data_IF_562866006731
#
_entry.id   IF_562866006731
#
_cell.length_a   1.000
_cell.length_b   1.000
_cell.length_c   1.000
_cell.angle_alpha   90.00
_cell.angle_beta   90.00
_cell.angle_gamma   90.00
#
_symmetry.space_group_name_H-M   'P 1'
#
loop_
_entity.id
_entity.type
_entity.pdbx_description
1 polymer ?
#
# COMPACT_ATOMS: atom_id res chain seq x y z
N UNK A 1 23.71 -2.96 18.71
CA UNK A 1 23.66 -5.06 18.25
C UNK A 1 24.23 -4.92 17.00
N UNK A 2 24.85 -5.37 16.14
CA UNK A 2 25.21 -6.11 14.57
C UNK A 2 24.58 -7.15 14.38
N UNK A 3 24.80 -7.09 12.94
CA UNK A 3 24.19 -8.73 12.24
C UNK A 3 25.12 -9.68 12.61
N UNK A 4 25.33 -10.61 12.66
CA UNK A 4 26.04 -12.26 12.96
C UNK A 4 26.12 -12.59 12.09
N UNK A 5 27.39 -13.31 11.85
CA UNK A 5 27.69 -14.35 10.53
C UNK A 5 28.52 -15.62 11.36
N UNK A 6 29.81 -15.09 12.22
CA UNK A 6 30.38 -16.23 12.86
C UNK A 6 30.31 -16.47 13.99
N UNK A 7 31.07 -14.91 14.83
CA UNK A 7 31.07 -14.49 16.17
C UNK A 7 29.75 -13.56 17.10
N UNK A 8 29.71 -13.45 17.79
CA UNK A 8 28.33 -12.45 18.16
C UNK A 8 29.16 -10.58 17.93
N UNK A 9 28.20 -10.13 17.49
CA UNK A 9 28.51 -8.88 17.08
C UNK A 9 29.68 -8.35 16.10
N UNK A 10 30.22 -9.35 15.29
CA UNK A 10 30.96 -9.75 14.47
C UNK A 10 30.63 -8.59 13.32
N UNK A 11 29.37 -8.21 12.63
CA UNK A 11 29.19 -7.56 11.77
C UNK A 11 29.09 -8.50 10.31
N UNK A 12 28.96 -9.35 10.53
CA UNK A 12 29.43 -10.40 9.04
C UNK A 12 27.89 -10.35 8.47
N UNK A 13 27.75 -9.64 6.94
CA UNK A 13 26.08 -9.92 6.31
C UNK A 13 26.88 -10.84 4.97
N UNK A 14 25.86 -11.85 4.46
CA UNK A 14 25.96 -11.79 2.95
C UNK A 14 25.24 -10.76 2.31
N UNK A 15 25.39 -9.84 0.96
CA UNK A 15 25.10 -9.57 0.21
C UNK A 15 24.65 -10.34 -1.31
N UNK A 16 23.71 -10.34 -1.76
CA UNK A 16 23.52 -10.83 -3.29
C UNK A 16 22.99 -9.83 -4.24
N UNK A 17 23.70 -9.16 -5.40
CA UNK A 17 23.14 -8.65 -6.07
C UNK A 17 23.32 -9.00 -7.44
N UNK A 18 23.02 -7.79 -9.04
CA UNK A 18 23.76 -7.96 -9.99
C UNK A 18 23.82 -6.49 -10.50
N UNK A 19 25.03 -6.82 -11.40
CA UNK A 19 25.63 -5.47 -11.69
C UNK A 19 25.54 -5.32 -13.06
N UNK A 20 25.09 -4.39 -13.77
CA UNK A 20 24.76 -4.40 -15.76
C UNK A 20 26.32 -4.48 -16.31
N UNK A 21 26.75 -5.57 -15.90
CA UNK A 21 28.62 -5.62 -16.75
C UNK A 21 28.91 -6.87 -17.13
N UNK A 22 29.53 -7.12 -17.79
CA UNK A 22 30.01 -8.28 -18.46
C UNK A 22 30.83 -9.13 -17.30
N UNK A 23 30.61 -10.26 -17.15
CA UNK A 23 31.51 -11.24 -16.66
C UNK A 23 33.01 -10.94 -16.35
N UNK A 24 33.85 -10.69 -15.51
CA UNK A 24 34.98 -9.92 -15.88
C UNK A 24 35.86 -9.89 -14.68
N UNK A 25 36.93 -10.00 -14.34
CA UNK A 25 37.52 -10.00 -13.04
C UNK A 25 37.89 -8.15 -12.59
N UNK A 26 36.88 -7.08 -13.71
CA UNK A 26 36.86 -5.50 -13.76
C UNK A 26 35.71 -5.84 -13.01
N UNK A 27 34.80 -6.62 -13.24
CA UNK A 27 33.66 -7.14 -12.31
C UNK A 27 33.53 -7.11 -11.06
N UNK A 28 34.18 -8.24 -11.26
CA UNK A 28 34.04 -8.09 -9.25
C UNK A 28 34.89 -6.97 -8.74
N UNK A 29 35.75 -6.88 -8.99
CA UNK A 29 36.95 -5.11 -8.61
C UNK A 29 35.48 -4.12 -8.63
N UNK A 30 34.12 -4.06 -9.51
CA UNK A 30 33.46 -3.05 -9.64
C UNK A 30 32.64 -3.72 -8.02
N UNK A 31 32.20 -4.97 -8.12
CA UNK A 31 31.33 -5.58 -7.00
C UNK A 31 32.11 -4.96 -5.48
N UNK A 32 33.26 -5.47 -5.66
CA UNK A 32 33.94 -4.89 -4.57
C UNK A 32 33.96 -3.86 -4.15
N UNK A 33 33.71 -2.61 -4.90
CA UNK A 33 33.93 -0.75 -4.94
C UNK A 33 32.77 -0.62 -4.89
N UNK A 34 31.72 -1.12 -5.15
CA UNK A 34 30.52 -0.76 -4.86
C UNK A 34 29.56 -1.37 -3.32
N UNK A 35 29.99 -2.47 -3.13
CA UNK A 35 29.78 -2.89 -1.95
C UNK A 35 30.77 -1.86 -0.64
N UNK A 36 32.02 -1.12 -0.80
CA UNK A 36 32.68 -0.24 -0.02
C UNK A 36 32.06 1.12 -0.10
N UNK A 37 31.21 1.43 -1.18
CA UNK A 37 30.48 2.83 -1.30
C UNK A 37 29.10 2.19 -0.36
N UNK A 38 28.76 1.17 -0.07
CA UNK A 38 28.01 1.12 0.99
C UNK A 38 28.23 1.08 2.30
N UNK A 39 29.36 1.35 3.02
CA UNK A 39 30.09 1.60 3.99
C UNK A 39 30.28 -0.33 4.58
N UNK A 40 30.45 -1.29 3.86
CA UNK A 40 30.83 -2.39 4.15
C UNK A 40 32.57 -2.17 4.42
N UNK A 41 32.88 -3.28 5.25
CA UNK A 41 34.22 -3.39 5.43
C UNK A 41 34.87 -5.00 5.57
N UNK A 42 35.72 -5.40 4.91
CA UNK A 42 36.36 -6.84 5.03
C UNK A 42 35.43 -7.53 3.18
N UNK A 43 35.34 -6.92 2.74
CA UNK A 43 34.77 -7.55 1.49
C UNK A 43 35.39 -8.31 0.68
N UNK A 44 34.55 -9.20 0.87
CA UNK A 44 35.13 -10.69 -0.46
C UNK A 44 34.10 -11.30 -1.02
N UNK A 45 34.41 -11.23 -3.01
CA UNK A 45 33.63 -11.93 -3.40
C UNK A 45 33.87 -13.64 -3.63
N UNK A 46 32.50 -14.18 -3.15
CA UNK A 46 32.88 -15.58 -3.26
C UNK A 46 32.21 -16.06 -4.37
N UNK A 47 31.29 -15.34 -4.66
CA UNK A 47 30.85 -16.02 -6.21
C UNK A 47 30.62 -14.72 -6.90
N UNK A 48 30.60 -14.61 -8.28
CA UNK A 48 30.42 -14.32 -9.38
C UNK A 48 30.17 -15.43 -10.77
N UNK A 49 29.02 -15.23 -11.58
CA UNK A 49 28.18 -15.51 -12.52
C UNK A 49 27.66 -14.35 -13.57
N UNK A 50 27.65 -14.69 -14.95
CA UNK A 50 27.00 -13.91 -15.63
C UNK A 50 25.80 -14.80 -15.77
N UNK A 51 24.32 -13.80 -16.02
CA UNK A 51 23.24 -14.09 -15.80
C UNK A 51 22.07 -13.90 -17.20
N UNK A 52 22.60 -13.19 -17.60
CA UNK A 52 21.88 -12.70 -19.32
C UNK A 52 23.48 -12.26 -19.74
N UNK A 53 23.74 -11.60 -20.80
CA UNK A 53 24.59 -10.56 -21.51
C UNK A 53 24.44 -9.41 -21.20
N UNK A 54 25.96 -9.00 -20.99
CA UNK A 54 26.41 -7.89 -20.12
C UNK A 54 25.76 -8.01 -18.63
N UNK A 55 25.01 -8.77 -18.21
CA UNK A 55 24.68 -8.57 -16.51
C UNK A 55 25.15 -10.04 -15.65
N UNK A 56 26.11 -9.69 -14.62
CA UNK A 56 26.82 -10.40 -13.61
C UNK A 56 26.14 -10.62 -12.32
N UNK A 57 25.69 -11.66 -11.63
CA UNK A 57 25.16 -12.02 -10.31
C UNK A 57 26.83 -12.02 -9.33
N UNK A 58 26.29 -11.67 -8.16
CA UNK A 58 27.71 -11.71 -7.39
C UNK A 58 27.10 -12.19 -6.13
N UNK A 59 27.90 -12.84 -5.13
CA UNK A 59 27.68 -12.64 -3.91
C UNK A 59 28.95 -12.55 -3.07
N UNK A 60 28.40 -12.03 -2.11
CA UNK A 60 29.47 -11.06 -1.20
C UNK A 60 29.37 -11.13 0.22
N UNK A 61 30.52 -11.84 0.87
CA UNK A 61 30.09 -11.40 2.32
C UNK A 61 31.67 -10.08 2.28
N UNK A 62 30.63 -9.23 3.45
CA UNK A 62 30.83 -8.36 4.32
C UNK A 62 30.89 -7.88 5.57
N UNK A 63 31.82 -6.60 6.49
CA UNK A 63 31.47 -6.68 7.66
C UNK A 63 30.32 -5.23 7.70
N UNK A 64 29.29 -4.99 7.77
CA UNK A 64 28.69 -4.13 8.31
C UNK A 64 29.36 -3.31 9.35
N UNK A 65 29.09 -1.98 9.10
CA UNK A 65 30.35 -1.32 10.35
C UNK A 65 28.94 -0.36 11.06
N UNK A 66 27.88 -0.31 10.89
CA UNK A 66 26.98 0.42 11.71
C UNK A 66 26.68 -0.30 13.11
N UNK A 67 26.45 0.14 14.10
CA UNK A 67 25.72 -0.36 15.33
C UNK A 67 24.19 0.22 15.54
N UNK A 68 23.53 -0.72 15.77
CA UNK A 68 21.86 -0.41 16.18
C UNK A 68 21.56 -0.21 17.75
N UNK A 69 21.61 0.97 18.40
CA UNK A 69 20.69 0.70 19.32
C UNK A 69 18.96 0.48 19.40
N UNK A 70 19.06 -0.92 19.73
CA UNK A 70 17.43 -1.71 19.57
C UNK A 70 16.71 -0.59 20.37
N UNK A 71 17.04 -0.09 21.63
CA UNK A 71 16.21 0.59 22.64
C UNK A 71 15.24 1.83 21.88
N UNK A 72 16.11 2.63 20.92
CA UNK A 72 15.73 3.99 20.12
C UNK A 72 14.67 3.21 18.85
N UNK A 73 14.76 2.29 18.61
CA UNK A 73 13.93 1.71 17.65
C UNK A 73 12.20 1.69 18.34
N UNK A 74 11.14 2.51 17.54
CA UNK A 74 10.03 3.12 17.70
C UNK A 74 9.07 2.12 16.78
N UNK A 75 8.97 0.77 17.12
CA UNK A 75 7.67 0.20 15.96
C UNK A 75 6.62 0.70 16.29
N UNK A 76 5.90 1.31 14.84
CA UNK A 76 4.74 1.39 15.23
C UNK A 76 3.75 0.06 14.68
N UNK A 77 3.25 -0.16 16.23
CA UNK A 77 2.21 -1.38 16.15
C UNK A 77 0.90 -0.64 16.05
N UNK A 78 0.91 -0.40 14.33
CA UNK A 78 -0.38 0.09 14.03
C UNK A 78 -1.39 -0.87 14.13
N UNK A 79 -1.98 -1.60 15.01
CA UNK A 79 -2.67 -2.54 15.44
C UNK A 79 -4.17 -2.17 15.27
N UNK A 80 -4.83 -2.06 13.92
CA UNK A 80 -6.26 -2.24 13.90
C UNK A 80 -6.72 -3.62 14.22
N UNK A 81 -7.94 -3.52 15.11
CA UNK A 81 -8.04 -4.69 15.21
C UNK A 81 -9.51 -5.11 14.22
N UNK A 82 -8.81 -5.43 13.41
CA UNK A 82 -10.13 -5.73 12.61
C UNK A 82 -11.05 -6.97 13.20
N UNK A 83 -12.06 -6.24 12.72
CA UNK A 83 -13.53 -7.08 13.68
C UNK A 83 -13.93 -7.71 12.45
N UNK A 84 -14.23 -9.08 12.99
CA UNK A 84 -15.09 -10.00 11.70
C UNK A 84 -16.62 -9.31 11.21
N UNK A 85 -17.23 -10.09 10.13
CA UNK A 85 -18.87 -9.56 9.78
C UNK A 85 -19.32 -9.75 10.58
N UNK A 86 -19.32 -10.48 11.44
CA UNK A 86 -20.39 -10.93 12.39
C UNK A 86 -19.89 -10.05 14.19
N UNK A 87 -19.05 -9.87 14.35
CA UNK A 87 -18.16 -8.76 15.30
C UNK A 87 -18.84 -7.32 14.81
N UNK A 88 -18.81 -7.17 13.70
CA UNK A 88 -19.53 -5.90 13.28
C UNK A 88 -21.35 -5.70 12.81
N UNK A 89 -22.18 -6.98 12.67
CA UNK A 89 -23.60 -7.32 12.83
C UNK A 89 -23.60 -7.09 14.30
N UNK A 90 -22.75 -7.75 15.16
CA UNK A 90 -23.35 -7.16 16.44
C UNK A 90 -23.47 -6.27 17.50
N UNK A 91 -22.32 -5.52 17.08
CA UNK A 91 -22.08 -4.18 17.00
C UNK A 91 -23.27 -3.24 16.90
N UNK A 92 -23.36 -3.48 15.83
CA UNK A 92 -24.76 -2.49 15.11
C UNK A 92 -25.77 -3.05 15.49
N UNK A 93 -26.21 -4.09 15.98
CA UNK A 93 -27.77 -5.14 16.79
C UNK A 93 -27.34 -4.05 18.24
N UNK A 94 -26.42 -4.22 19.30
CA UNK A 94 -26.55 -3.49 20.52
C UNK A 94 -26.68 -2.52 20.03
N UNK A 95 -26.46 -1.53 19.20
CA UNK A 95 -25.52 0.04 18.92
C UNK A 95 -27.27 0.85 18.46
N UNK A 96 -28.00 0.07 17.74
CA UNK A 96 -29.51 0.08 18.00
C UNK A 96 -29.78 1.41 17.37
N UNK A 97 -28.74 1.92 16.27
CA UNK A 97 -28.37 3.53 15.40
C UNK A 97 -28.30 2.69 13.97
N UNK A 98 -29.51 3.00 13.19
CA UNK A 98 -28.74 3.05 12.11
C UNK A 98 -28.28 2.24 10.80
N UNK A 99 -29.01 1.78 10.12
CA UNK A 99 -28.20 1.24 8.67
C UNK A 99 -27.40 2.20 8.01
N UNK A 100 -26.69 2.00 7.76
CA UNK A 100 -25.15 2.92 6.88
C UNK A 100 -25.63 2.84 5.63
N UNK A 101 -25.60 3.26 5.43
CA UNK A 101 -25.74 3.87 3.58
C UNK A 101 -24.64 4.46 2.93
N UNK A 102 -24.32 3.74 2.22
CA UNK A 102 -22.71 3.89 1.15
C UNK A 102 -23.27 3.80 -0.23
N UNK A 103 -22.30 5.16 -0.54
CA UNK A 103 -21.91 4.97 -2.12
C UNK A 103 -20.23 5.16 -2.35
N UNK A 104 -20.18 4.44 -3.81
CA UNK A 104 -19.18 4.40 -4.28
C UNK A 104 -18.84 4.54 -5.46
N UNK A 105 -17.46 4.86 -6.34
CA UNK A 105 -17.37 4.83 -7.65
C UNK A 105 -16.10 5.10 -8.21
N UNK A 106 -15.52 4.60 -8.80
CA UNK A 106 -14.24 5.32 -9.49
C UNK A 106 -14.58 6.04 -10.49
N UNK A 107 -13.90 7.69 -9.98
CA UNK A 107 -14.53 8.87 -10.33
C UNK A 107 -13.10 9.16 -11.32
N UNK A 108 -13.90 10.32 -12.23
CA UNK A 108 -13.17 10.93 -13.49
C UNK A 108 -12.97 10.38 -14.83
N UNK A 109 -11.92 10.00 -15.12
CA UNK A 109 -11.64 8.86 -16.18
C UNK A 109 -11.33 8.01 -16.19
N UNK A 110 -11.26 7.69 -14.80
CA UNK A 110 -10.66 6.17 -15.01
C UNK A 110 -11.43 5.35 -14.99
N UNK A 111 -10.86 4.09 -15.76
CA UNK A 111 -11.97 3.22 -15.43
C UNK A 111 -11.86 1.46 -15.27
N UNK A 112 -11.09 1.51 -14.00
CA UNK A 112 -10.60 0.45 -13.12
C UNK A 112 -11.54 0.23 -12.05
N UNK A 113 -12.69 -0.41 -11.69
CA UNK A 113 -13.48 -1.14 -11.25
C UNK A 113 -13.18 -2.02 -10.06
N UNK A 114 -12.29 -3.01 -10.79
CA UNK A 114 -11.92 -4.21 -9.67
C UNK A 114 -11.27 -3.76 -8.08
N UNK A 115 -10.96 -3.01 -7.94
CA UNK A 115 -10.54 -2.50 -6.32
C UNK A 115 -11.67 -2.00 -5.66
N UNK A 116 -12.53 -0.92 -6.24
CA UNK A 116 -14.13 -0.81 -5.73
C UNK A 116 -15.13 -2.27 -5.67
N UNK A 117 -14.52 -2.82 -6.88
CA UNK A 117 -15.61 -4.07 -6.71
C UNK A 117 -15.50 -5.14 -5.80
N UNK A 118 -13.93 -5.36 -5.28
CA UNK A 118 -13.71 -6.55 -4.66
C UNK A 118 -14.04 -5.77 -2.92
N UNK A 119 -14.35 -4.33 -2.57
CA UNK A 119 -14.68 -3.59 -1.51
C UNK A 119 -16.61 -4.46 -1.40
N UNK A 120 -17.14 -3.77 -2.28
CA UNK A 120 -18.69 -3.47 -2.42
C UNK A 120 -18.96 -4.81 -2.95
N UNK A 121 -18.94 -5.86 -3.23
CA UNK A 121 -19.83 -6.59 -4.06
C UNK A 121 -20.01 -7.64 -3.22
N UNK A 122 -20.97 -8.40 -3.53
CA UNK A 122 -21.30 -9.77 -2.04
C UNK A 122 -20.23 -10.78 -2.01
N UNK A 123 -19.35 -11.13 -3.31
CA UNK A 123 -18.36 -11.75 -2.95
C UNK A 123 -17.28 -11.56 -2.52
N UNK A 124 -16.82 -10.02 -2.27
CA UNK A 124 -15.86 -9.70 -2.02
C UNK A 124 -13.91 -9.87 -2.32
N UNK A 125 -13.18 -9.99 -1.91
CA UNK A 125 -12.11 -10.47 -2.12
C UNK A 125 -11.07 -11.47 -1.44
N UNK A 126 -10.61 -12.55 -1.75
CA UNK A 126 -9.77 -13.15 -0.51
C UNK A 126 -10.15 -13.46 0.68
N UNK A 127 -11.83 -14.06 0.20
CA UNK A 127 -12.22 -15.00 1.62
C UNK A 127 -13.13 -13.53 2.65
N UNK A 128 -12.43 -12.16 2.48
CA UNK A 128 -13.20 -11.08 3.00
C UNK A 128 -14.14 -11.16 1.94
N UNK A 129 -15.95 -10.77 2.50
CA UNK A 129 -16.43 -10.75 1.96
C UNK A 129 -17.31 -9.40 1.78
N UNK A 130 -17.61 -8.57 0.49
CA UNK A 130 -17.63 -6.75 0.93
C UNK A 130 -19.05 -6.68 1.37
N UNK A 131 -19.18 -5.49 1.04
CA UNK A 131 -20.08 -4.35 1.87
C UNK A 131 -21.74 -4.90 1.63
N UNK A 132 -21.61 -5.21 0.62
CA UNK A 132 -23.28 -5.52 -0.02
C UNK A 132 -23.54 -7.21 0.97
N UNK A 133 -22.54 -7.96 1.49
CA UNK A 133 -23.28 -9.07 2.32
C UNK A 133 -23.44 -8.52 3.31
N UNK A 134 -22.69 -7.22 4.42
CA UNK A 134 -23.34 -6.66 5.81
C UNK A 134 -24.76 -6.60 5.74
N UNK A 135 -25.44 -7.14 7.19
CA UNK A 135 -26.67 -7.10 7.11
C UNK A 135 -27.61 -5.55 7.35
N UNK A 136 -26.29 -4.36 7.35
CA UNK A 136 -26.82 -3.17 7.91
C UNK A 136 -26.09 -2.29 6.88
N UNK A 137 -25.79 -2.77 6.09
CA UNK A 137 -24.95 -2.53 4.99
C UNK A 137 -26.34 -1.50 4.14
N UNK A 138 -25.98 -0.55 3.15
CA UNK A 138 -26.76 -0.05 1.53
C UNK A 138 -25.87 0.52 1.16
N UNK A 139 -25.50 -0.42 0.22
CA UNK A 139 -24.49 0.32 -0.96
C UNK A 139 -25.05 0.31 -2.39
N UNK A 140 -24.49 1.38 -2.74
CA UNK A 140 -24.70 1.94 -4.16
C UNK A 140 -23.33 1.92 -4.88
N UNK A 141 -22.80 1.22 -5.93
CA UNK A 141 -21.83 0.97 -6.96
C UNK A 141 -22.11 1.75 -7.94
N UNK A 142 -21.53 2.89 -8.45
CA UNK A 142 -22.02 3.43 -9.29
C UNK A 142 -20.75 3.25 -10.90
N UNK A 143 -20.16 2.24 -10.17
CA UNK A 143 -19.06 1.67 -11.20
C UNK A 143 -17.60 2.82 -11.96
N UNK A 144 -17.21 3.34 -13.08
CA UNK A 144 -16.36 3.02 -13.42
C UNK A 144 -16.24 4.73 -14.20
N UNK A 145 -15.25 5.50 -14.10
CA UNK A 145 -15.65 7.19 -15.05
C UNK A 145 -16.73 7.90 -14.43
N UNK A 146 -16.67 7.82 -13.14
CA UNK A 146 -18.46 8.89 -12.43
C UNK A 146 -17.97 10.13 -12.58
N UNK A 147 -18.85 10.75 -12.85
CA UNK A 147 -18.13 12.01 -12.13
C UNK A 147 -18.47 12.24 -11.07
N UNK A 148 -17.02 13.33 -10.66
CA UNK A 148 -17.05 13.67 -9.37
C UNK A 148 -18.28 14.72 -8.25
N UNK A 149 -18.91 15.43 -9.05
CA UNK A 149 -20.30 15.97 -8.60
C UNK A 149 -21.22 15.72 -8.52
N UNK A 150 -21.39 14.36 -9.79
CA UNK A 150 -22.88 13.53 -9.85
C UNK A 150 -22.59 12.74 -8.42
N UNK A 151 -21.79 12.18 -8.32
CA UNK A 151 -21.25 11.55 -6.84
C UNK A 151 -22.05 11.54 -5.68
N UNK A 152 -21.50 12.66 -5.37
CA UNK A 152 -22.00 13.63 -4.68
C UNK A 152 -22.95 13.96 -4.28
N UNK A 153 -23.53 14.42 -5.73
CA UNK A 153 -25.67 14.25 -5.76
C UNK A 153 -25.91 13.08 -5.31
N UNK A 154 -25.36 11.92 -5.92
CA UNK A 154 -25.65 11.00 -5.32
C UNK A 154 -25.92 10.34 -4.22
N UNK A 155 -24.88 10.90 -3.19
CA UNK A 155 -24.66 10.97 -1.53
C UNK A 155 -25.44 11.42 -0.77
N UNK A 156 -26.06 12.50 -1.32
CA UNK A 156 -27.02 13.37 -1.08
C UNK A 156 -28.12 12.89 -0.96
N UNK A 157 -28.35 12.52 -2.08
CA UNK A 157 -29.90 11.57 -2.82
C UNK A 157 -30.00 10.86 -1.79
N UNK A 158 -29.60 10.00 -1.53
CA UNK A 158 -29.21 8.20 -1.01
C UNK A 158 -28.76 8.85 0.56
N UNK A 159 -29.45 10.23 1.05
CA UNK A 159 -28.83 10.36 2.52
C UNK A 159 -27.79 8.99 2.77
N UNK A 160 -26.43 8.82 2.43
CA UNK A 160 -25.46 8.51 2.39
C UNK A 160 -24.66 8.84 3.37
N UNK A 161 -23.86 7.89 4.25
CA UNK A 161 -23.17 8.16 5.36
C UNK A 161 -21.58 7.86 4.85
N UNK A 162 -21.18 7.52 3.86
CA UNK A 162 -19.87 7.06 3.41
C UNK A 162 -19.81 6.87 1.86
N UNK A 163 -18.74 8.16 1.62
CA UNK A 163 -18.78 8.10 0.04
C UNK A 163 -17.10 7.09 -0.19
N UNK A 164 -17.17 6.01 -1.09
CA UNK A 164 -15.93 5.52 -1.51
C UNK A 164 -15.64 5.44 -2.28
N UNK A 165 -14.65 6.12 -2.82
CA UNK A 165 -14.18 6.72 -3.78
C UNK A 165 -12.63 5.82 -4.49
N UNK A 166 -12.60 5.51 -5.77
CA UNK A 166 -11.47 4.75 -6.11
C UNK A 166 -10.80 5.50 -7.38
N UNK A 167 -9.22 5.52 -7.28
CA UNK A 167 -8.76 6.33 -8.01
C UNK A 167 -6.74 5.17 -8.57
N UNK A 168 -7.37 4.82 -9.38
CA UNK A 168 -5.60 3.97 -9.96
C UNK A 168 -5.15 4.63 -10.29
N UNK A 169 -5.16 5.91 -11.74
CA UNK A 169 -4.35 6.07 -12.41
C UNK A 169 -3.89 7.19 -11.64
N UNK A 170 -2.38 7.08 -11.28
CA UNK A 170 -1.88 8.26 -10.62
C UNK A 170 -0.46 8.94 -11.75
N UNK A 171 -1.24 8.91 -13.47
CA UNK A 171 -0.15 9.53 -14.24
C UNK A 171 -0.09 10.92 -14.07
N UNK A 172 0.86 11.87 -14.13
CA UNK A 172 0.74 12.91 -13.81
C UNK A 172 0.03 14.04 -12.55
N UNK A 173 -0.15 12.81 -11.26
CA UNK A 173 -1.08 13.01 -10.73
C UNK A 173 -2.21 13.70 -10.84
N UNK A 174 -2.92 12.72 -11.87
CA UNK A 174 -3.99 12.94 -11.85
C UNK A 174 -5.09 12.58 -10.95
N UNK A 175 -4.88 11.56 -9.85
CA UNK A 175 -5.25 11.08 -8.67
C UNK A 175 -5.48 12.35 -7.61
N UNK A 176 -4.54 12.76 -7.28
CA UNK A 176 -4.27 13.68 -6.70
C UNK A 176 -5.59 15.53 -6.69
N UNK A 177 -5.36 15.78 -7.80
CA UNK A 177 -5.77 16.67 -8.22
C UNK A 177 -7.56 16.27 -8.45
N UNK A 178 -7.81 14.91 -8.97
CA UNK A 178 -9.15 14.79 -9.08
C UNK A 178 -9.83 14.92 -7.06
N UNK A 179 -8.91 14.13 -6.14
CA UNK A 179 -9.12 14.15 -4.65
C UNK A 179 -9.69 15.51 -4.10
N UNK A 180 -8.46 16.08 -4.52
CA UNK A 180 -8.48 17.89 -4.33
C UNK A 180 -9.75 18.63 -5.06
N UNK A 181 -10.05 18.22 -6.31
CA UNK A 181 -11.36 19.09 -6.79
C UNK A 181 -12.12 18.44 -5.89
N UNK A 182 -12.44 17.55 -5.70
CA UNK A 182 -13.49 16.40 -4.81
C UNK A 182 -13.71 16.99 -3.65
N UNK A 183 -12.49 16.74 -2.70
CA UNK A 183 -12.93 17.71 -1.41
C UNK A 183 -12.96 19.19 -1.18
N UNK A 184 -12.26 20.23 -2.69
CA UNK A 184 -13.17 21.19 -2.81
C UNK A 184 -14.63 21.72 -3.25
N UNK A 185 -15.20 20.37 -3.79
CA UNK A 185 -16.62 20.95 -3.95
C UNK A 185 -17.34 21.04 -2.87
N UNK A 186 -17.00 19.69 -1.83
CA UNK A 186 -17.67 19.20 -1.00
C UNK A 186 -17.28 20.29 0.38
N UNK A 187 -16.37 20.60 0.49
CA UNK A 187 -16.24 22.49 1.48
C UNK A 187 -16.97 23.42 1.13
N UNK A 188 -17.58 23.78 -0.49
CA UNK A 188 -17.95 24.72 -1.16
C UNK A 188 -19.12 24.57 -1.24
N UNK A 189 -19.97 23.28 -0.57
CA UNK A 189 -21.14 22.79 -0.37
C UNK A 189 -21.74 22.48 0.95
N UNK A 190 -20.68 22.82 2.12
CA UNK A 190 -20.79 22.67 3.57
C UNK A 190 -21.13 21.03 3.53
N UNK A 191 -20.76 20.34 3.06
CA UNK A 191 -20.78 18.88 3.07
C UNK A 191 -19.56 18.32 3.96
N UNK A 192 -18.95 18.77 4.50
CA UNK A 192 -17.30 18.38 5.42
C UNK A 192 -18.04 17.24 6.12
N UNK A 193 -18.63 17.47 7.21
CA UNK A 193 -19.24 16.91 8.25
C UNK A 193 -20.29 16.09 8.04
N UNK A 194 -21.08 15.62 7.15
CA UNK A 194 -22.26 15.02 6.52
C UNK A 194 -21.52 13.44 6.03
N UNK A 195 -20.43 13.30 5.79
CA UNK A 195 -19.85 12.10 4.77
C UNK A 195 -18.85 11.74 5.47
N UNK A 196 -18.68 9.83 5.79
CA UNK A 196 -17.45 9.56 5.91
C UNK A 196 -16.74 9.30 4.95
N UNK A 197 -15.33 9.80 4.48
CA UNK A 197 -14.85 9.83 2.91
C UNK A 197 -13.74 8.80 3.18
N UNK A 198 -13.81 7.72 2.54
CA UNK A 198 -12.34 7.23 1.97
C UNK A 198 -12.21 6.87 0.64
N UNK A 199 -10.99 6.94 0.58
CA UNK A 199 -10.08 6.93 -1.11
C UNK A 199 -9.25 6.39 -1.01
N UNK A 200 -9.01 5.29 -2.09
CA UNK A 200 -7.72 4.11 -2.09
C UNK A 200 -7.93 4.16 -3.81
#
# INVERSE_FOLDING_TARGET
MRPYGDTLDDGRMQLAFTLPVKYSEKAKKAAEKYVSMLNFKNISVVHAKMIAEGFTYFVVYAEAVPELDYSTIKASKVRFKHRTREEINKFMEEDASKNISIVGATIGSDAHTVGLDAIMNMKGYHGDYGLERYKYFYTNNYGAQYNPDDLIFRAVEKIADVILISQTVTQNDIHIKNLKDFINTIKTNDLENKFVLIAG
#
